data_IF_595617186033
#
_entry.id   IF_595617186033
#
_cell.length_a   1.000
_cell.length_b   1.000
_cell.length_c   1.000
_cell.angle_alpha   90.00
_cell.angle_beta   90.00
_cell.angle_gamma   90.00
#
_symmetry.space_group_name_H-M   'P 1'
#
loop_
_entity.id
_entity.type
_entity.pdbx_description
1 polymer ?
#
# COMPACT_ATOMS: atom_id res chain seq x y z
N UNK A 1 -23.38 -8.24 0.54
CA UNK A 1 -21.78 -7.46 0.44
C UNK A 1 -21.63 -8.12 1.92
N UNK A 2 -20.71 -9.20 2.02
CA UNK A 2 -20.35 -8.96 3.47
C UNK A 2 -19.36 -7.85 3.66
N UNK A 3 -19.50 -7.72 4.66
CA UNK A 3 -18.57 -6.06 5.46
C UNK A 3 -17.11 -6.79 5.44
N UNK A 4 -16.19 -6.62 5.13
CA UNK A 4 -15.30 -6.28 5.59
C UNK A 4 -14.50 -6.25 6.92
N UNK A 5 -14.17 -7.90 7.70
CA UNK A 5 -14.32 -7.07 9.17
C UNK A 5 -12.65 -6.43 9.89
N UNK A 6 -11.83 -6.36 8.81
CA UNK A 6 -10.49 -6.40 9.54
C UNK A 6 -10.55 -4.50 9.40
N UNK A 7 -10.23 -4.07 10.07
CA UNK A 7 -9.76 -2.12 9.64
C UNK A 7 -8.93 -1.77 10.57
N UNK A 8 -8.06 -0.97 9.89
CA UNK A 8 -6.84 -0.05 9.77
C UNK A 8 -6.83 1.33 10.50
N UNK A 9 -6.07 1.45 11.31
CA UNK A 9 -6.16 2.74 11.80
C UNK A 9 -5.58 3.63 11.17
N UNK A 10 -6.29 5.15 10.50
CA UNK A 10 -5.75 6.30 9.68
C UNK A 10 -4.42 6.92 10.59
N UNK A 11 -4.32 6.73 12.07
CA UNK A 11 -3.10 7.72 12.31
C UNK A 11 -1.98 6.63 12.54
N UNK A 12 -2.31 5.73 13.70
CA UNK A 12 -1.28 4.88 13.99
C UNK A 12 -0.82 3.79 13.48
N UNK A 13 -1.54 3.23 11.84
CA UNK A 13 -1.82 2.14 10.91
C UNK A 13 -1.89 0.88 11.83
N UNK A 14 -2.36 0.86 12.97
CA UNK A 14 -2.71 -0.13 13.71
C UNK A 14 -3.68 -0.87 13.25
N UNK A 15 -4.11 -2.70 13.42
CA UNK A 15 -5.13 -3.08 13.03
C UNK A 15 -6.34 -3.61 14.24
N UNK A 16 -7.08 -3.87 13.91
CA UNK A 16 -8.78 -4.06 14.79
C UNK A 16 -9.71 -4.35 13.47
N UNK A 17 -10.52 -5.24 14.97
CA UNK A 17 -11.65 -5.54 14.12
C UNK A 17 -13.05 -4.23 14.59
N UNK A 18 -12.83 -3.60 15.19
CA UNK A 18 -13.52 -2.28 16.12
C UNK A 18 -13.36 -1.32 15.00
N UNK A 19 -14.36 -0.10 15.23
CA UNK A 19 -14.72 1.01 14.03
C UNK A 19 -13.49 2.15 14.87
N UNK A 20 -13.20 2.27 16.53
CA UNK A 20 -12.36 2.48 17.01
C UNK A 20 -11.09 1.85 17.47
N UNK A 21 -9.37 2.39 17.13
CA UNK A 21 -8.36 1.94 17.48
C UNK A 21 -8.52 1.65 19.09
N UNK A 22 -7.64 0.80 19.44
CA UNK A 22 -7.44 0.17 21.16
C UNK A 22 -5.77 0.53 21.17
N UNK A 23 -4.97 1.60 19.95
CA UNK A 23 -3.61 2.09 20.76
C UNK A 23 -3.58 3.39 20.67
N UNK A 24 -4.54 4.25 19.93
CA UNK A 24 -4.81 5.69 19.88
C UNK A 24 -5.72 6.55 19.71
N UNK A 25 -6.89 5.36 20.13
CA UNK A 25 -8.39 5.88 20.08
C UNK A 25 -8.76 6.83 18.99
N UNK A 26 -8.13 6.85 17.88
CA UNK A 26 -8.37 7.25 16.62
C UNK A 26 -9.36 6.61 15.73
N UNK A 27 -10.43 7.08 14.55
CA UNK A 27 -10.92 6.12 13.91
C UNK A 27 -9.80 5.14 13.13
N UNK A 28 -11.02 4.03 12.85
CA UNK A 28 -10.18 2.93 12.06
C UNK A 28 -10.93 2.91 10.97
N UNK A 29 -10.88 2.39 9.70
CA UNK A 29 -11.55 2.16 8.61
C UNK A 29 -11.43 0.95 7.79
N UNK A 30 -12.19 0.49 7.10
CA UNK A 30 -12.21 -0.70 6.66
C UNK A 30 -10.93 -0.76 5.68
N UNK A 31 -10.03 -2.13 5.96
CA UNK A 31 -8.88 -2.31 5.57
C UNK A 31 -8.91 -2.38 4.02
N UNK A 32 -7.34 -1.34 3.33
CA UNK A 32 -7.70 -1.37 1.91
C UNK A 32 -8.12 -2.48 1.37
N UNK A 33 -8.69 -2.64 0.15
CA UNK A 33 -9.20 -4.38 -1.07
C UNK A 33 -7.50 -4.40 -1.44
N UNK A 34 -7.52 -5.47 -1.84
CA UNK A 34 -5.97 -6.17 -2.34
C UNK A 34 -5.67 -4.99 -3.39
N UNK A 35 -4.25 -4.63 -3.57
CA UNK A 35 -4.05 -3.57 -4.55
C UNK A 35 -4.59 -3.69 -5.89
N UNK A 36 -3.86 -5.16 -6.75
CA UNK A 36 -4.67 -5.82 -7.24
C UNK A 36 -4.82 -7.35 -8.04
N UNK A 37 -6.25 -7.48 -8.09
CA UNK A 37 -6.10 -9.13 -8.42
C UNK A 37 -6.79 -9.06 -9.83
N UNK A 38 -6.45 -9.99 -10.91
CA UNK A 38 -7.20 -9.94 -12.64
C UNK A 38 -8.26 -10.21 -12.76
N UNK A 39 -9.28 -10.71 -11.65
CA UNK A 39 -10.43 -10.72 -11.25
C UNK A 39 -11.06 -9.31 -11.34
N UNK A 40 -10.48 -8.49 -10.53
CA UNK A 40 -11.27 -7.21 -10.19
C UNK A 40 -11.79 -6.16 -11.38
N UNK A 41 -12.94 -6.19 -11.49
CA UNK A 41 -13.84 -5.64 -12.41
C UNK A 41 -13.69 -4.10 -11.78
N UNK A 42 -13.51 -3.44 -10.72
CA UNK A 42 -13.40 -1.94 -10.23
C UNK A 42 -12.15 -1.67 -10.56
N UNK A 43 -10.92 -2.65 -11.21
CA UNK A 43 -9.79 -1.45 -11.34
C UNK A 43 -9.76 -0.27 -11.75
N UNK A 44 -10.50 -0.82 -13.55
CA UNK A 44 -10.82 0.46 -14.44
C UNK A 44 -11.36 1.87 -13.30
N UNK A 45 -12.33 2.00 -12.60
CA UNK A 45 -12.85 2.71 -11.94
C UNK A 45 -12.29 3.44 -11.00
N UNK A 46 -11.12 2.27 -10.59
CA UNK A 46 -10.12 2.74 -9.21
C UNK A 46 -8.73 3.43 -9.83
N UNK A 47 -8.27 3.30 -11.15
CA UNK A 47 -7.44 3.88 -12.17
C UNK A 47 -7.97 5.71 -12.22
N UNK A 48 -9.01 5.48 -12.48
CA UNK A 48 -9.49 6.60 -12.87
C UNK A 48 -9.77 7.62 -11.77
N UNK A 49 -10.11 7.52 -10.43
CA UNK A 49 -10.17 7.98 -9.24
C UNK A 49 -9.00 8.59 -8.68
N UNK A 50 -7.80 7.66 -8.89
CA UNK A 50 -6.73 8.15 -8.37
C UNK A 50 -5.42 9.19 -9.80
N UNK A 51 -6.36 8.89 -10.81
CA UNK A 51 -5.80 9.40 -11.88
C UNK A 51 -4.23 9.00 -12.04
N UNK A 52 -4.46 7.83 -12.30
CA UNK A 52 -2.93 7.01 -12.14
C UNK A 52 -2.22 7.37 -13.90
N UNK A 53 -2.90 7.64 -14.69
CA UNK A 53 -2.11 8.25 -15.64
C UNK A 53 -1.61 9.55 -15.98
N UNK A 54 -2.31 10.47 -15.23
CA UNK A 54 -1.39 11.48 -14.94
C UNK A 54 0.40 11.29 -14.69
N UNK A 55 1.14 12.57 -15.47
CA UNK A 55 2.52 13.02 -14.58
C UNK A 55 2.71 13.12 -13.31
N UNK A 56 2.00 13.58 -12.45
CA UNK A 56 1.80 13.99 -10.90
C UNK A 56 1.95 12.51 -10.21
N UNK A 57 0.96 11.79 -10.92
CA UNK A 57 0.67 10.20 -10.06
C UNK A 57 2.48 9.65 -10.32
N UNK A 58 3.00 9.46 -11.79
CA UNK A 58 4.15 8.83 -11.35
C UNK A 58 5.55 9.49 -11.09
N UNK A 59 5.49 10.83 -10.58
CA UNK A 59 6.56 11.83 -9.78
C UNK A 59 6.04 11.66 -8.55
N UNK A 60 4.82 10.78 -8.33
CA UNK A 60 4.60 10.76 -6.46
C UNK A 60 5.54 9.16 -6.41
N UNK A 61 6.05 8.46 -6.94
CA UNK A 61 6.14 6.98 -7.11
C UNK A 61 7.80 6.82 -6.57
N UNK A 62 7.64 6.21 -5.49
CA UNK A 62 8.94 5.98 -4.80
C UNK A 62 10.06 5.46 -5.77
N UNK A 63 10.73 6.70 -5.90
CA UNK A 63 12.09 6.18 -6.89
C UNK A 63 13.23 5.09 -6.55
N UNK A 64 13.56 4.43 -7.31
CA UNK A 64 14.57 2.79 -6.71
C UNK A 64 16.10 3.57 -7.14
N UNK A 65 16.67 2.98 -6.25
CA UNK A 65 18.16 3.25 -6.96
C UNK A 65 18.52 2.34 -7.66
N UNK A 66 19.60 2.90 -8.66
CA UNK A 66 19.91 2.39 -9.83
C UNK A 66 20.55 1.15 -10.13
N UNK A 67 20.22 0.74 -10.83
CA UNK A 67 20.30 -1.07 -10.83
C UNK A 67 21.69 -1.17 -11.02
N UNK A 68 22.50 -0.11 -11.10
CA UNK A 68 24.39 -0.90 -10.68
C UNK A 68 24.43 -0.53 -9.42
N UNK A 69 23.57 0.55 -8.18
CA UNK A 69 24.08 0.12 -7.13
C UNK A 69 22.60 -1.02 -6.47
N UNK A 70 21.27 -1.34 -6.81
CA UNK A 70 21.67 -2.65 -6.31
C UNK A 70 21.61 -3.86 -6.50
N UNK A 71 22.81 -3.71 -7.92
CA UNK A 71 23.90 -4.84 -7.93
C UNK A 71 24.94 -5.22 -6.81
N UNK A 72 25.29 -4.05 -6.51
CA UNK A 72 26.19 -3.64 -6.07
C UNK A 72 25.92 -4.30 -4.47
N UNK A 73 24.67 -3.43 -3.94
CA UNK A 73 24.34 -3.52 -2.55
C UNK A 73 23.96 -5.65 -2.70
N UNK A 74 23.65 -6.45 -3.61
CA UNK A 74 23.28 -7.69 -3.67
C UNK A 74 24.83 -8.20 -3.13
N UNK A 75 25.66 -7.13 -4.17
CA UNK A 75 27.01 -8.25 -3.55
C UNK A 75 27.41 -8.24 -3.00
N UNK A 76 27.28 -7.28 -1.75
CA UNK A 76 27.91 -6.63 -0.90
C UNK A 76 26.88 -7.75 0.46
N UNK A 77 26.02 -7.76 0.31
CA UNK A 77 25.28 -8.77 0.99
C UNK A 77 25.51 -10.18 1.01
N UNK A 78 26.43 -10.71 0.13
CA UNK A 78 26.85 -12.27 0.07
C UNK A 78 28.21 -12.08 0.56
N UNK A 79 28.77 -11.34 0.84
CA UNK A 79 29.73 -11.41 0.69
C UNK A 79 30.17 -11.01 2.54
N UNK A 80 29.33 -10.42 3.45
CA UNK A 80 28.99 -10.64 5.11
C UNK A 80 28.68 -11.67 5.14
N UNK A 81 27.66 -12.80 4.56
CA UNK A 81 27.72 -13.74 4.84
C UNK A 81 28.72 -14.96 4.85
#
# INVERSE_FOLDING_TARGET
MARQMLQQCLECSAWSLSTTCQVCGGKAQAAAPIKWSPEDHRASVRRKMYDVNSKKWTDDLPELDSLQEMKINAINSQEEE
#
